data_IF_012660503781
#
_entry.id   IF_012660503781
#
_cell.length_a   1.000
_cell.length_b   1.000
_cell.length_c   1.000
_cell.angle_alpha   90.00
_cell.angle_beta   90.00
_cell.angle_gamma   90.00
#
_symmetry.space_group_name_H-M   'P 1'
#
loop_
_entity.id
_entity.type
_entity.pdbx_description
1 polymer ?
#
# COMPACT_ATOMS: atom_id res chain seq x y z
N UNK A 1 -9.11 -5.79 2.46
CA UNK A 1 -7.64 -5.20 2.87
C UNK A 1 -6.60 -6.11 3.39
N UNK A 2 -6.92 -7.29 3.86
CA UNK A 2 -5.91 -8.79 3.85
C UNK A 2 -5.63 -8.82 2.52
N UNK A 3 -6.25 -9.11 1.33
CA UNK A 3 -5.76 -9.18 -0.18
C UNK A 3 -4.89 -8.27 -0.77
N UNK A 4 -4.83 -7.01 -0.02
CA UNK A 4 -3.35 -5.95 0.03
C UNK A 4 -2.51 -6.46 0.22
N UNK A 5 -2.22 -6.96 1.41
CA UNK A 5 -0.92 -7.49 2.05
C UNK A 5 0.00 -8.25 1.63
N UNK A 6 -0.52 -9.13 0.59
CA UNK A 6 0.95 -9.70 -0.67
C UNK A 6 1.48 -8.72 -1.47
N UNK A 7 1.01 -7.87 -1.93
CA UNK A 7 1.08 -6.87 -2.69
C UNK A 7 1.94 -6.08 -2.05
N UNK A 8 1.68 -5.31 -1.12
CA UNK A 8 2.56 -4.81 -0.15
C UNK A 8 4.20 -5.40 0.54
N UNK A 9 3.74 -6.56 0.61
CA UNK A 9 4.75 -8.05 1.04
C UNK A 9 5.31 -7.83 -0.16
N UNK A 10 5.28 -8.06 -1.51
CA UNK A 10 5.75 -8.09 -2.51
C UNK A 10 6.90 -7.03 -2.92
N UNK A 11 6.32 -5.41 -3.00
CA UNK A 11 6.77 -4.67 -3.39
C UNK A 11 8.15 -4.10 -2.09
N UNK A 12 7.91 -4.46 -0.49
CA UNK A 12 8.69 -4.04 0.34
C UNK A 12 9.88 -5.20 0.14
N UNK A 13 9.72 -6.38 -0.15
CA UNK A 13 10.55 -7.51 -0.78
C UNK A 13 11.80 -6.76 -1.79
N UNK A 14 11.02 -6.53 -3.11
CA UNK A 14 11.44 -6.27 -4.06
C UNK A 14 12.35 -4.82 -3.83
N UNK A 15 12.01 -4.04 -2.93
CA UNK A 15 12.39 -2.73 -2.50
C UNK A 15 14.07 -3.06 -1.63
N UNK A 16 14.10 -3.78 -1.13
CA UNK A 16 14.45 -4.62 -0.27
C UNK A 16 16.18 -5.12 -1.23
N UNK A 17 15.87 -5.89 -1.68
CA UNK A 17 16.42 -6.63 -2.98
C UNK A 17 17.00 -5.31 -3.80
N UNK A 18 16.60 -4.66 -4.82
CA UNK A 18 17.14 -3.62 -5.11
C UNK A 18 18.09 -2.62 -4.15
N UNK A 19 17.34 -2.05 -3.21
CA UNK A 19 18.54 -1.35 -1.95
C UNK A 19 19.82 -2.63 -1.61
N UNK A 20 20.06 -3.60 -2.05
CA UNK A 20 21.48 -4.75 -1.79
C UNK A 20 21.82 -5.02 -3.26
N UNK A 21 21.27 -4.54 -3.91
CA UNK A 21 22.06 -4.84 -5.51
C UNK A 21 23.32 -3.65 -5.88
N UNK A 22 23.52 -3.34 -4.76
CA UNK A 22 25.12 -2.52 -5.00
C UNK A 22 24.53 -1.01 -5.94
N UNK A 23 23.44 -0.40 -6.11
CA UNK A 23 23.33 0.66 -6.59
C UNK A 23 23.43 1.91 -6.12
N UNK A 24 24.09 2.86 -6.52
CA UNK A 24 24.42 4.05 -6.13
C UNK A 24 23.69 4.48 -4.71
N UNK A 25 24.02 5.41 -3.58
CA UNK A 25 23.66 5.68 -2.67
C UNK A 25 22.29 6.50 -2.76
N UNK A 26 22.59 7.49 -3.87
CA UNK A 26 21.21 8.26 -3.69
C UNK A 26 20.00 7.35 -4.51
N UNK A 27 19.81 6.59 -4.60
CA UNK A 27 18.79 5.41 -4.83
C UNK A 27 18.65 4.75 -3.73
N UNK A 28 19.58 4.30 -3.16
CA UNK A 28 19.80 3.32 -2.01
C UNK A 28 18.55 3.52 -1.05
N UNK A 29 19.14 4.78 -0.32
CA UNK A 29 17.84 5.95 0.35
C UNK A 29 16.80 5.97 0.56
N UNK A 30 16.16 6.25 -0.74
CA UNK A 30 15.16 6.10 -1.76
C UNK A 30 14.32 4.80 -1.48
N UNK A 31 14.86 3.75 -1.59
CA UNK A 31 14.96 2.30 -1.41
C UNK A 31 14.18 1.77 -0.54
N UNK A 32 15.50 1.93 0.54
CA UNK A 32 15.29 1.79 2.17
C UNK A 32 13.62 2.24 2.44
N UNK A 33 13.08 3.57 2.26
CA UNK A 33 12.51 4.27 2.89
C UNK A 33 11.09 3.41 2.13
N UNK A 34 10.81 3.39 0.63
CA UNK A 34 9.89 2.78 -0.14
C UNK A 34 9.66 1.30 0.66
N UNK A 35 10.82 0.63 1.27
CA UNK A 35 10.75 -0.83 1.77
C UNK A 35 9.78 -0.70 3.12
N UNK A 36 10.50 -0.02 3.68
CA UNK A 36 9.76 0.38 5.31
C UNK A 36 8.18 1.19 5.44
N UNK A 37 8.49 1.91 4.30
CA UNK A 37 6.84 2.22 3.67
C UNK A 37 5.57 1.18 3.18
N UNK A 38 6.26 0.78 2.42
CA UNK A 38 5.17 -0.39 2.18
C UNK A 38 5.01 -1.53 3.17
N UNK A 39 6.45 -1.76 4.12
CA UNK A 39 5.78 -2.60 5.07
C UNK A 39 4.85 -2.09 5.77
N UNK A 40 4.84 -0.70 6.33
CA UNK A 40 4.31 -0.28 7.28
C UNK A 40 2.55 -0.30 6.61
N UNK A 41 2.59 -0.24 5.21
CA UNK A 41 1.60 0.07 4.78
C UNK A 41 0.79 -1.23 4.83
N UNK A 42 1.49 -2.23 4.22
CA UNK A 42 0.62 -3.84 4.66
C UNK A 42 0.65 -3.46 6.20
N UNK A 43 1.33 -3.75 7.17
CA UNK A 43 0.76 -3.92 8.37
C UNK A 43 -0.33 -3.17 8.92
N UNK A 44 -0.62 -1.51 8.47
CA UNK A 44 -1.84 -0.55 8.72
C UNK A 44 -3.19 -1.68 8.18
N UNK A 45 -2.63 -2.14 7.11
CA UNK A 45 -3.87 -2.57 6.16
C UNK A 45 -4.16 -4.21 6.69
N UNK A 46 -3.31 -4.73 7.39
CA UNK A 46 -3.89 -5.91 7.86
C UNK A 46 -4.24 -5.79 9.33
N UNK A 47 -4.10 -4.91 10.23
CA UNK A 47 -3.91 -4.45 11.20
C UNK A 47 -5.33 -3.85 11.76
N UNK A 48 -5.91 -3.25 10.28
CA UNK A 48 -7.12 -2.48 10.53
C UNK A 48 -8.40 -3.14 9.77
N UNK A 49 -8.08 -4.86 9.24
CA UNK A 49 -8.89 -5.03 8.43
C UNK A 49 -10.37 -6.06 9.28
N UNK A 50 -9.43 -6.44 10.34
CA UNK A 50 -10.66 -6.93 11.65
C UNK A 50 -11.89 -5.69 11.98
N UNK A 51 -10.64 -4.63 12.60
CA UNK A 51 -11.66 -4.07 13.34
C UNK A 51 -12.43 -2.45 12.48
N UNK A 52 -12.10 -2.62 11.40
CA UNK A 52 -13.07 -2.23 10.30
C UNK A 52 -14.84 -2.58 10.01
N UNK A 53 -14.62 -4.29 10.30
CA UNK A 53 -15.30 -5.10 10.37
C UNK A 53 -16.57 -4.93 11.56
N UNK A 54 -16.19 -4.55 12.86
CA UNK A 54 -16.74 -4.00 13.97
C UNK A 54 -17.42 -2.99 14.50
N UNK A 55 -17.41 -2.13 12.75
CA UNK A 55 -17.64 -1.24 12.59
C UNK A 55 -17.55 0.12 13.51
N UNK A 56 -16.91 0.40 14.25
CA UNK A 56 -16.20 1.82 14.96
C UNK A 56 -16.05 3.00 14.01
N UNK A 57 -16.79 3.98 14.30
CA UNK A 57 -16.56 5.42 13.32
C UNK A 57 -14.98 5.89 13.83
N UNK A 58 -14.13 5.73 14.49
CA UNK A 58 -12.80 5.94 14.37
C UNK A 58 -12.26 5.44 14.04
N UNK A 59 -12.25 4.19 13.50
CA UNK A 59 -11.53 2.14 13.43
C UNK A 59 -11.56 2.42 11.78
N UNK A 60 -12.92 3.10 11.21
CA UNK A 60 -13.53 3.34 9.82
C UNK A 60 -12.34 4.80 9.14
N UNK A 61 -12.51 5.99 9.90
CA UNK A 61 -11.57 6.49 9.45
C UNK A 61 -10.35 6.34 9.78
N UNK A 62 -9.63 6.15 10.30
CA UNK A 62 -8.48 5.78 10.30
C UNK A 62 -7.72 4.71 9.58
N UNK A 63 -9.12 3.55 8.60
CA UNK A 63 -8.98 2.67 7.65
C UNK A 63 -8.46 3.27 6.45
N UNK A 64 -9.52 4.77 6.16
CA UNK A 64 -9.38 5.68 5.51
C UNK A 64 -8.08 6.37 5.02
N UNK A 65 -7.75 6.63 6.31
CA UNK A 65 -6.13 7.28 6.29
C UNK A 65 -4.83 6.54 6.00
N UNK A 66 -5.36 5.10 6.24
CA UNK A 66 -4.57 4.41 6.35
C UNK A 66 -4.11 3.67 4.86
N UNK A 67 -5.49 3.83 4.00
CA UNK A 67 -5.63 2.98 2.70
C UNK A 67 -4.98 3.94 1.56
N UNK A 68 -4.89 5.55 1.91
CA UNK A 68 -4.48 6.49 1.01
C UNK A 68 -3.45 6.85 1.18
N UNK A 69 -2.53 6.60 2.47
CA UNK A 69 -1.31 6.71 2.45
C UNK A 69 -0.80 5.08 2.10
N UNK A 70 -1.56 4.27 1.87
CA UNK A 70 -1.00 2.89 1.24
C UNK A 70 -1.09 3.22 -0.18
N UNK A 71 -1.55 4.06 -0.90
CA UNK A 71 -2.06 4.73 -2.24
C UNK A 71 -1.10 5.33 -2.56
N UNK A 72 -0.69 5.89 -1.95
CA UNK A 72 0.68 7.29 -1.88
C UNK A 72 1.86 6.60 -2.19
N UNK A 73 2.11 5.21 -1.21
CA UNK A 73 3.00 4.41 -1.25
C UNK A 73 3.36 3.48 -2.44
N UNK A 74 2.20 3.34 -3.14
CA UNK A 74 2.20 2.56 -4.51
C UNK A 74 3.01 3.35 -5.72
N UNK A 75 2.10 4.61 -5.70
CA UNK A 75 2.65 6.07 -6.55
C UNK A 75 3.98 6.51 -6.92
N UNK A 76 4.39 6.17 -5.25
CA UNK A 76 6.02 6.29 -4.92
C UNK A 76 6.73 5.31 -5.76
N UNK A 77 6.47 4.21 -5.51
CA UNK A 77 6.60 3.05 -6.25
C UNK A 77 6.71 2.94 -7.93
N UNK A 78 6.00 3.28 -8.64
CA UNK A 78 5.87 3.45 -9.71
C UNK A 78 6.87 4.36 -10.29
N UNK A 79 6.99 5.45 -9.53
CA UNK A 79 7.57 6.76 -9.89
C UNK A 79 9.05 6.08 -9.63
N UNK A 80 9.35 5.60 -8.78
CA UNK A 80 10.74 4.90 -8.59
C UNK A 80 11.29 3.75 -9.87
N UNK A 81 9.96 3.29 -9.98
CA UNK A 81 9.92 1.83 -10.80
C UNK A 81 10.15 2.70 -12.49
N UNK A 82 9.64 3.40 -12.46
CA UNK A 82 9.90 4.02 -13.84
C UNK A 82 11.21 4.99 -13.80
N UNK A 83 11.79 5.16 -13.09
CA UNK A 83 13.26 6.45 -12.76
C UNK A 83 13.89 5.27 -13.31
N UNK A 84 14.21 3.85 -12.28
CA UNK A 84 15.15 2.72 -12.61
C UNK A 84 14.85 2.12 -13.83
N UNK A 85 13.87 2.08 -14.11
CA UNK A 85 13.47 1.58 -15.49
C UNK A 85 13.34 -0.20 -15.23
N UNK A 86 12.90 -0.33 -13.77
CA UNK A 86 12.64 -1.78 -13.35
C UNK A 86 11.71 -2.58 -13.49
N UNK A 87 11.48 -3.43 -14.31
CA UNK A 87 10.42 -4.23 -14.66
C UNK A 87 9.29 -4.83 -13.66
N UNK A 88 9.88 -5.26 -12.51
CA UNK A 88 9.20 -5.88 -11.34
C UNK A 88 8.69 -4.86 -10.35
N UNK A 89 9.75 -4.40 -9.91
CA UNK A 89 9.03 -2.83 -9.67
C UNK A 89 7.58 -2.28 -9.75
N UNK A 90 7.83 -2.07 -11.15
CA UNK A 90 6.78 -1.56 -11.71
C UNK A 90 5.38 -2.12 -11.92
N UNK A 91 5.71 -3.78 -11.71
CA UNK A 91 4.82 -4.79 -11.59
C UNK A 91 4.36 -4.82 -10.03
N UNK A 92 4.87 -4.80 -9.26
CA UNK A 92 4.75 -4.91 -7.76
C UNK A 92 3.63 -3.32 -7.59
N UNK A 93 4.50 -2.14 -7.73
CA UNK A 93 3.68 -1.14 -7.95
C UNK A 93 2.42 -1.26 -8.46
N UNK A 94 2.05 -1.40 -9.60
CA UNK A 94 0.68 -1.69 -10.15
C UNK A 94 -0.02 -2.67 -9.05
N UNK A 95 0.66 -3.53 -8.97
CA UNK A 95 -0.59 -4.49 -7.87
C UNK A 95 -0.84 -3.82 -6.42
N UNK A 96 0.25 -3.40 -6.26
CA UNK A 96 -0.26 -2.48 -5.02
C UNK A 96 -1.34 -1.56 -4.78
N UNK A 97 -0.80 -0.78 -6.35
CA UNK A 97 -1.85 0.25 -6.30
C UNK A 97 -3.14 0.00 -6.47
N UNK A 98 -3.43 -0.74 -7.72
CA UNK A 98 -4.86 -1.47 -7.72
C UNK A 98 -5.13 -2.44 -6.95
N UNK A 99 -4.88 -2.93 -5.44
CA UNK A 99 -5.44 -3.14 -3.91
C UNK A 99 -5.83 -2.17 -3.75
N UNK A 100 -5.03 -0.79 -3.37
CA UNK A 100 -5.45 0.34 -2.48
C UNK A 100 -6.58 0.78 -3.42
N UNK A 101 -6.53 0.76 -4.64
CA UNK A 101 -7.59 1.47 -5.15
C UNK A 101 -9.12 0.76 -4.59
N UNK A 102 -8.81 -0.84 -5.22
CA UNK A 102 -10.26 -1.65 -4.46
C UNK A 102 -10.35 -1.32 -3.02
N UNK A 103 -9.43 -1.27 -2.15
CA UNK A 103 -9.70 -1.11 -0.82
C UNK A 103 -10.27 -0.04 -0.56
N UNK A 104 -10.27 1.35 -1.21
CA UNK A 104 -10.61 2.84 -1.18
C UNK A 104 -11.94 2.83 -1.77
N UNK A 105 -12.42 1.98 -3.05
CA UNK A 105 -13.79 1.96 -2.93
C UNK A 105 -14.63 1.09 -2.39
N UNK A 106 -14.11 -0.09 -1.93
CA UNK A 106 -15.00 -0.98 -1.05
C UNK A 106 -15.01 -0.41 0.39
N UNK A 107 -14.47 0.45 0.84
CA UNK A 107 -14.57 1.60 1.88
C UNK A 107 -15.28 2.32 1.22
N UNK A 108 -15.71 2.79 0.80
CA UNK A 108 -16.46 4.18 0.48
C UNK A 108 -17.86 3.92 0.02
N UNK A 109 -18.11 2.34 -0.52
CA UNK A 109 -19.42 1.80 -0.52
C UNK A 109 -20.07 1.56 0.62
N UNK A 110 -18.80 0.60 1.82
CA UNK A 110 -19.74 0.70 2.65
C UNK A 110 -19.59 1.60 3.61
N UNK A 111 -19.32 2.79 3.64
CA UNK A 111 -19.90 4.03 4.29
C UNK A 111 -21.44 4.39 3.54
N UNK A 112 -21.41 4.42 1.66
CA UNK A 112 -22.54 4.85 1.24
C UNK A 112 -23.52 3.53 2.12
N UNK A 113 -23.67 2.43 1.92
CA UNK A 113 -24.28 1.33 2.41
C UNK A 113 -25.00 1.94 3.45
N UNK A 114 -24.19 2.02 4.36
CA UNK A 114 -24.46 3.10 6.25
C UNK A 114 -25.20 3.51 6.20
N UNK A 115 -25.09 5.18 5.49
CA UNK A 115 -26.16 6.03 5.00
C UNK A 115 -27.20 5.96 4.45
N UNK A 116 -27.47 4.91 3.72
CA UNK A 116 -28.63 4.49 3.00
C UNK A 116 -29.65 3.53 3.98
N UNK A 117 -28.92 3.27 5.17
CA UNK A 117 -29.69 2.12 6.23
C UNK A 117 -29.93 1.15 5.84
N UNK A 118 -29.19 0.30 4.97
CA UNK A 118 -29.49 -1.30 4.04
C UNK A 118 -27.71 -1.90 5.22
#
# INVERSE_FOLDING_TARGET
MLAAVPAYGLLSYLAWDLSASGLPEEFADGLRFLMAASALAGVVLAALAVPVRRGGHVLWRAAQAGAVVALGVSLSALYTAARLADTPLLLAGTLAAVASIVVNIALWSTEVRRWCGL
#
